data_IF_001362585837
#
_entry.id   IF_001362585837
#
_cell.length_a   1.000
_cell.length_b   1.000
_cell.length_c   1.000
_cell.angle_alpha   90.00
_cell.angle_beta   90.00
_cell.angle_gamma   90.00
#
_symmetry.space_group_name_H-M   'P 1'
#
loop_
_entity.id
_entity.type
_entity.pdbx_description
1 polymer ?
#
# COMPACT_ATOMS: atom_id res chain seq x y z
N UNK A 1 9.63 4.93 -3.26
CA UNK A 1 9.29 6.59 -3.38
C UNK A 1 9.87 6.56 -2.14
N UNK A 2 9.75 7.86 -1.21
CA UNK A 2 9.96 7.91 -0.32
C UNK A 2 8.42 7.67 0.91
N UNK A 3 9.16 7.39 2.20
CA UNK A 3 8.05 7.41 3.20
C UNK A 3 6.91 7.99 3.12
N UNK A 4 7.34 9.12 3.13
CA UNK A 4 6.10 10.77 2.88
C UNK A 4 5.82 10.12 1.90
N UNK A 5 6.11 10.19 0.29
CA UNK A 5 5.36 10.35 -0.73
C UNK A 5 4.39 8.86 -0.76
N UNK A 6 4.71 8.17 -0.52
CA UNK A 6 3.32 6.85 -0.18
C UNK A 6 2.61 7.13 1.20
N UNK A 7 2.93 7.29 2.05
CA UNK A 7 2.06 8.43 2.98
C UNK A 7 0.91 9.29 2.54
N UNK A 8 1.59 10.09 1.42
CA UNK A 8 0.39 10.59 0.76
C UNK A 8 -0.05 10.27 0.26
N UNK A 9 0.36 9.31 -0.98
CA UNK A 9 -0.45 8.01 -2.25
C UNK A 9 -1.77 7.62 -1.06
N UNK A 10 -1.15 7.13 0.21
CA UNK A 10 -2.21 5.98 1.43
C UNK A 10 -3.16 7.03 1.58
N UNK A 11 -2.93 8.16 2.08
CA UNK A 11 -4.07 9.02 2.57
C UNK A 11 -4.67 9.22 1.00
N UNK A 12 -4.69 9.49 0.12
CA UNK A 12 -5.32 9.84 -1.11
C UNK A 12 -6.36 8.29 -1.30
N UNK A 13 -5.44 7.57 -1.49
CA UNK A 13 -6.57 6.11 -1.57
C UNK A 13 -7.23 5.40 -0.40
N UNK A 14 -6.79 6.02 0.86
CA UNK A 14 -7.42 4.96 2.30
C UNK A 14 -8.96 4.94 2.23
N UNK A 15 -9.83 5.79 2.00
CA UNK A 15 -11.10 5.61 1.37
C UNK A 15 -11.83 4.63 0.48
N UNK A 16 -11.27 4.23 -0.18
CA UNK A 16 -11.32 3.29 -1.44
C UNK A 16 -10.60 2.01 -1.28
N UNK A 17 -10.01 1.68 -0.18
CA UNK A 17 -9.43 0.13 -0.51
C UNK A 17 -10.07 -0.77 -0.70
N UNK A 18 -11.18 -0.82 -0.29
CA UNK A 18 -12.19 -2.04 -0.04
C UNK A 18 -13.13 -2.06 -1.30
N UNK A 19 -13.11 -0.73 -2.24
CA UNK A 19 -14.27 0.04 -3.32
C UNK A 19 -13.85 -1.50 -4.15
N UNK A 20 -14.34 -1.76 -5.13
CA UNK A 20 -14.21 -3.54 -5.87
C UNK A 20 -14.26 -2.40 -7.45
N UNK A 21 -14.58 -1.22 -7.27
CA UNK A 21 -14.51 -0.59 -9.07
C UNK A 21 -13.59 0.57 -9.10
N UNK A 22 -12.20 0.28 -8.18
CA UNK A 22 -11.44 1.45 -8.25
C UNK A 22 -10.78 1.53 -9.84
N UNK A 23 -10.48 2.77 -10.08
CA UNK A 23 -9.39 3.06 -11.77
C UNK A 23 -8.11 2.29 -11.40
N UNK A 24 -8.42 0.71 -11.62
CA UNK A 24 -7.16 0.03 -11.75
C UNK A 24 -5.99 0.83 -12.43
N UNK A 25 -6.14 1.43 -13.72
CA UNK A 25 -5.20 1.85 -14.87
C UNK A 25 -4.44 3.29 -14.35
N UNK A 26 -5.02 3.81 -13.85
CA UNK A 26 -4.59 4.95 -12.96
C UNK A 26 -3.66 4.76 -11.48
N UNK A 27 -4.00 3.56 -10.83
CA UNK A 27 -3.18 3.68 -9.78
C UNK A 27 -2.17 2.66 -9.88
N UNK A 28 -2.21 1.46 -11.05
CA UNK A 28 -1.29 0.96 -11.21
C UNK A 28 -0.30 1.00 -12.55
N UNK A 29 -0.62 1.69 -13.47
CA UNK A 29 0.47 2.20 -14.32
C UNK A 29 0.22 3.12 -14.94
N UNK A 30 -1.25 4.30 -15.32
CA UNK A 30 -0.60 5.73 -15.23
C UNK A 30 -0.39 6.55 -14.89
N UNK A 31 -1.22 6.88 -13.64
CA UNK A 31 -1.56 8.36 -12.38
C UNK A 31 -1.60 8.87 -13.14
N UNK A 32 -2.40 10.30 -12.67
CA UNK A 32 -2.43 11.03 -12.95
C UNK A 32 -2.17 12.14 -11.79
N UNK A 33 -2.63 13.54 -12.16
CA UNK A 33 -2.07 14.68 -11.25
C UNK A 33 -1.47 14.54 -9.80
N UNK A 34 -2.98 13.46 -9.35
CA UNK A 34 -2.79 13.69 -7.86
C UNK A 34 -1.79 12.27 -7.46
N UNK A 35 -1.47 11.14 -8.18
CA UNK A 35 -1.19 9.91 -8.25
C UNK A 35 -0.07 9.47 -9.27
N UNK A 36 1.05 9.60 -8.26
CA UNK A 36 2.10 9.36 -9.24
C UNK A 36 2.04 7.63 -10.15
N UNK A 37 2.51 7.74 -11.52
CA UNK A 37 2.73 6.10 -11.53
C UNK A 37 3.40 5.11 -10.88
N UNK A 38 2.53 3.78 -11.49
CA UNK A 38 2.77 3.02 -10.28
C UNK A 38 2.84 3.22 -9.33
N UNK A 39 1.48 3.87 -8.28
CA UNK A 39 1.42 4.54 -7.22
C UNK A 39 1.05 3.00 -6.60
N UNK A 40 0.35 1.84 -6.73
CA UNK A 40 -0.35 0.67 -6.11
C UNK A 40 1.49 0.05 -6.10
N UNK A 41 1.87 -0.59 -6.82
CA UNK A 41 3.45 -0.83 -6.35
C UNK A 41 4.00 -0.40 -5.64
N UNK A 42 4.04 0.55 -5.77
CA UNK A 42 4.85 1.71 -4.37
C UNK A 42 4.44 1.48 -3.09
N UNK A 43 3.63 1.69 -3.04
CA UNK A 43 2.45 1.66 -1.92
C UNK A 43 2.31 0.42 -1.58
N UNK A 44 1.88 -1.02 -2.16
CA UNK A 44 2.23 -2.23 -1.62
C UNK A 44 3.30 -2.34 -1.31
N UNK A 45 4.42 -2.22 -1.60
CA UNK A 45 5.42 -2.08 -0.94
C UNK A 45 5.96 -1.57 0.33
N UNK A 46 5.18 -0.43 0.27
CA UNK A 46 5.83 0.59 1.30
C UNK A 46 4.81 -0.34 2.60
N UNK A 47 3.42 -0.61 2.22
CA UNK A 47 2.30 -1.03 3.50
C UNK A 47 3.37 -2.43 4.00
N UNK A 48 4.41 -3.34 3.29
CA UNK A 48 4.54 -4.40 3.35
C UNK A 48 5.72 -3.89 4.44
N UNK A 49 6.88 -2.97 3.71
CA UNK A 49 7.82 -2.42 4.64
C UNK A 49 7.08 -2.33 6.25
N UNK A 50 6.33 -1.45 6.21
CA UNK A 50 5.80 -0.89 7.69
C UNK A 50 5.41 -2.16 8.17
N UNK A 51 4.87 -3.09 7.78
CA UNK A 51 4.25 -4.18 8.48
C UNK A 51 5.33 -5.00 9.31
N UNK A 52 6.47 -5.58 8.43
CA UNK A 52 7.46 -6.18 9.15
C UNK A 52 7.95 -5.07 10.23
N UNK A 53 8.31 -3.77 10.12
CA UNK A 53 9.21 -2.68 10.79
C UNK A 53 8.28 -2.49 12.05
N UNK A 54 6.24 -2.88 12.29
CA UNK A 54 5.79 -3.28 13.41
C UNK A 54 5.73 -4.36 13.44
N UNK A 55 6.03 -5.38 13.16
CA UNK A 55 6.02 -6.93 13.90
C UNK A 55 7.23 -7.38 14.24
N UNK A 56 8.38 -6.88 13.48
CA UNK A 56 9.71 -7.36 13.91
C UNK A 56 9.83 -9.19 13.17
N UNK A 57 9.28 -9.15 12.30
CA UNK A 57 9.01 -10.07 11.48
C UNK A 57 10.12 -10.15 10.31
N UNK A 58 10.45 -11.65 10.26
CA UNK A 58 11.10 -11.61 8.40
C UNK A 58 9.95 -11.62 7.59
N UNK A 59 10.16 -11.92 6.13
CA UNK A 59 9.26 -11.96 5.27
C UNK A 59 8.51 -13.19 5.36
N UNK A 60 9.36 -14.51 5.25
CA UNK A 60 9.06 -15.71 5.46
C UNK A 60 8.07 -16.05 6.87
N UNK A 61 8.03 -15.22 7.79
CA UNK A 61 7.26 -15.53 9.17
C UNK A 61 6.12 -14.86 8.76
N UNK A 62 5.91 -13.24 8.09
CA UNK A 62 5.05 -12.85 7.88
C UNK A 62 4.43 -13.27 6.50
N UNK A 63 4.56 -14.43 5.85
CA UNK A 63 3.98 -14.84 4.56
C UNK A 63 2.65 -15.28 5.11
N UNK A 64 2.70 -16.04 5.78
CA UNK A 64 1.39 -17.08 6.61
C UNK A 64 0.57 -16.26 7.75
N UNK A 65 0.97 -15.05 7.67
CA UNK A 65 0.02 -13.91 8.54
C UNK A 65 -1.54 -13.81 7.44
N UNK A 66 -2.52 -13.96 8.55
CA UNK A 66 -3.83 -13.55 8.16
C UNK A 66 -3.78 -11.94 7.65
N UNK A 67 -4.12 -11.91 6.34
CA UNK A 67 -4.85 -10.61 5.97
C UNK A 67 -5.57 -9.65 6.67
N UNK A 68 -6.16 -9.94 7.70
CA UNK A 68 -6.62 -9.22 8.58
C UNK A 68 -5.72 -7.87 9.17
N UNK A 69 -4.88 -9.27 9.55
CA UNK A 69 -3.41 -8.67 10.89
C UNK A 69 -2.74 -7.58 10.16
N UNK A 70 -2.51 -7.37 8.91
CA UNK A 70 -1.85 -6.66 8.13
C UNK A 70 -2.63 -5.43 8.10
N UNK A 71 -3.83 -5.00 8.60
CA UNK A 71 -4.67 -4.01 8.57
C UNK A 71 -4.25 -3.25 9.49
N UNK A 72 -3.40 -3.41 10.79
CA UNK A 72 -2.65 -2.80 11.38
C UNK A 72 -1.39 -1.51 10.96
N UNK A 73 -1.62 -1.41 9.77
CA UNK A 73 -0.84 -0.75 9.29
C UNK A 73 -1.20 0.18 8.29
N UNK A 74 -2.41 0.09 7.96
CA UNK A 74 -3.56 1.02 6.95
C UNK A 74 -3.96 1.97 7.89
#
# INVERSE_FOLDING_TARGET
>A
RSDEENERILNKLRGNLDDKNYDYNTIFFTGNDKLPRWSGYSLGYYLVKKYLEKTHKTIEEAFADKYKDFRIVL
#
